data_IF_483370101791
#
_entry.id   IF_483370101791
#
_cell.length_a   1.000
_cell.length_b   1.000
_cell.length_c   1.000
_cell.angle_alpha   90.00
_cell.angle_beta   90.00
_cell.angle_gamma   90.00
#
_symmetry.space_group_name_H-M   'P 1'
#
loop_
_entity.id
_entity.type
_entity.pdbx_description
1 polymer ?
#
# COMPACT_ATOMS: atom_id res chain seq x y z
N UNK A 1 -31.75 26.34 -4.35
CA UNK A 1 -31.76 25.31 -4.62
C UNK A 1 -33.14 24.36 -4.24
N UNK A 2 -34.04 23.55 -4.18
CA UNK A 2 -35.11 23.27 -3.24
C UNK A 2 -34.40 22.43 -2.08
N UNK A 3 -34.95 22.78 -0.86
CA UNK A 3 -34.59 22.05 0.11
C UNK A 3 -34.46 20.63 0.20
N UNK A 4 -34.80 20.40 -0.64
CA UNK A 4 -35.07 18.80 -0.73
C UNK A 4 -33.50 17.90 -1.54
N UNK A 5 -32.65 18.89 -2.36
CA UNK A 5 -31.66 17.60 -2.84
C UNK A 5 -30.23 18.17 -1.91
N UNK A 6 -30.31 19.32 -0.81
CA UNK A 6 -29.37 19.35 -0.14
C UNK A 6 -29.28 18.09 1.21
N UNK A 7 -27.91 17.68 0.91
CA UNK A 7 -27.81 16.25 1.81
C UNK A 7 -26.31 17.10 2.89
N UNK A 8 -25.79 18.19 2.48
CA UNK A 8 -24.63 18.55 3.55
C UNK A 8 -25.17 18.36 5.18
N UNK A 9 -25.88 18.36 5.71
CA UNK A 9 -25.86 18.62 6.64
C UNK A 9 -25.82 17.07 7.51
N UNK A 10 -26.14 15.98 6.48
CA UNK A 10 -26.10 14.76 7.11
C UNK A 10 -24.21 14.15 7.21
N UNK A 11 -24.12 13.09 7.92
CA UNK A 11 -22.88 12.38 7.74
C UNK A 11 -22.96 10.96 7.64
N UNK A 12 -21.78 10.40 6.74
CA UNK A 12 -22.60 8.66 6.51
C UNK A 12 -21.01 8.27 7.27
N UNK A 13 -21.08 7.80 7.44
CA UNK A 13 -19.42 6.72 7.89
C UNK A 13 -19.64 5.20 7.45
N UNK A 14 -18.74 4.78 6.42
CA UNK A 14 -18.71 2.95 6.43
C UNK A 14 -17.20 2.53 6.66
N UNK A 15 -17.44 1.61 7.26
CA UNK A 15 -16.07 0.78 7.63
C UNK A 15 -14.45 1.07 6.64
N UNK A 16 -14.84 1.35 5.22
CA UNK A 16 -13.71 1.59 4.17
C UNK A 16 -14.34 2.70 3.15
N UNK A 17 -13.54 3.35 2.26
CA UNK A 17 -13.50 4.26 1.94
C UNK A 17 -14.73 4.16 0.34
N UNK A 18 -14.29 2.35 -0.08
CA UNK A 18 -15.51 2.20 -1.91
C UNK A 18 -16.74 2.65 -1.15
N UNK A 19 -17.63 2.30 -0.43
CA UNK A 19 -19.06 2.15 -0.06
C UNK A 19 -19.49 3.39 -0.20
N UNK A 20 -18.85 5.08 -0.49
CA UNK A 20 -18.64 6.43 -0.71
C UNK A 20 -18.86 6.63 -2.41
N UNK A 21 -18.27 6.14 -3.12
CA UNK A 21 -18.17 6.15 -4.33
C UNK A 21 -19.68 5.89 -4.71
N UNK A 22 -20.14 4.30 -4.44
CA UNK A 22 -21.74 4.05 -4.66
C UNK A 22 -22.70 4.70 -4.50
N UNK A 23 -22.73 5.02 -2.66
CA UNK A 23 -23.30 5.90 -2.21
C UNK A 23 -23.55 7.19 -3.41
N UNK A 24 -22.71 7.74 -3.44
CA UNK A 24 -23.18 8.68 -4.61
C UNK A 24 -23.67 8.71 -5.68
N UNK A 25 -22.93 7.49 -6.60
CA UNK A 25 -23.93 7.38 -7.76
C UNK A 25 -25.46 6.37 -7.49
N UNK A 26 -25.66 6.10 -6.91
CA UNK A 26 -26.96 4.98 -5.83
C UNK A 26 -28.14 6.33 -5.78
N UNK A 27 -27.29 7.74 -5.17
CA UNK A 27 -28.34 9.03 -4.72
C UNK A 27 -28.41 9.69 -6.45
N UNK A 28 -27.22 9.89 -6.99
CA UNK A 28 -27.24 10.60 -8.22
C UNK A 28 -28.56 10.09 -9.19
N UNK A 29 -28.22 8.71 -9.46
CA UNK A 29 -29.41 8.06 -10.34
C UNK A 29 -30.92 7.99 -9.78
N UNK A 30 -31.03 7.69 -8.52
CA UNK A 30 -32.32 7.97 -7.69
C UNK A 30 -32.98 9.47 -7.93
N UNK A 31 -32.38 10.48 -7.88
CA UNK A 31 -33.16 11.78 -7.87
C UNK A 31 -32.91 12.21 -9.58
N UNK A 32 -31.97 11.62 -10.38
CA UNK A 32 -32.07 12.10 -11.71
C UNK A 32 -31.90 13.46 -11.98
N UNK A 33 -30.99 13.83 -10.98
CA UNK A 33 -31.00 15.98 -10.47
C UNK A 33 -29.65 15.84 -9.74
N UNK A 34 -28.91 17.38 -9.89
CA UNK A 34 -28.13 18.15 -9.35
C UNK A 34 -28.38 17.89 -7.90
N UNK A 35 -27.95 17.25 -6.80
CA UNK A 35 -27.75 17.05 -5.44
C UNK A 35 -26.34 17.75 -5.20
N UNK A 36 -26.59 18.24 -3.51
CA UNK A 36 -25.54 18.68 -2.81
C UNK A 36 -25.10 17.12 -1.85
N UNK A 37 -23.96 16.59 -1.86
CA UNK A 37 -24.06 14.87 -1.09
C UNK A 37 -23.77 15.08 0.12
N UNK A 38 -24.27 14.35 1.06
CA UNK A 38 -24.02 14.19 2.44
C UNK A 38 -21.96 14.21 2.76
N UNK A 39 -21.80 14.70 3.97
CA UNK A 39 -20.43 14.46 3.96
C UNK A 39 -20.46 12.58 4.64
N UNK A 40 -19.23 12.08 3.88
CA UNK A 40 -18.98 10.60 3.48
C UNK A 40 -17.56 10.62 4.29
N UNK A 41 -17.43 9.60 5.12
CA UNK A 41 -16.16 9.16 5.59
C UNK A 41 -15.92 7.78 5.99
N UNK A 42 -14.76 6.99 5.50
CA UNK A 42 -13.95 5.92 6.29
C UNK A 42 -14.30 6.14 7.62
N UNK A 43 -14.55 4.78 8.80
CA UNK A 43 -14.35 5.00 9.96
C UNK A 43 -13.12 5.05 10.25
N UNK A 44 -11.78 5.56 9.63
CA UNK A 44 -10.64 6.04 9.97
C UNK A 44 -10.54 7.83 9.81
N UNK A 45 -11.69 7.72 8.59
CA UNK A 45 -11.46 9.66 8.23
C UNK A 45 -12.51 9.71 9.43
N UNK A 46 -13.53 9.58 9.87
CA UNK A 46 -14.22 9.63 10.85
C UNK A 46 -13.34 9.97 12.22
N UNK A 47 -12.56 8.94 12.59
CA UNK A 47 -11.54 9.34 13.75
C UNK A 47 -11.05 10.13 13.80
N UNK A 48 -10.00 10.72 12.69
CA UNK A 48 -9.50 11.22 12.17
C UNK A 48 -9.79 12.92 12.60
N UNK A 49 -11.20 13.12 12.03
CA UNK A 49 -12.10 14.20 11.73
C UNK A 49 -12.28 14.24 13.34
N UNK A 50 -13.01 13.04 13.96
CA UNK A 50 -12.52 13.80 15.73
C UNK A 50 -11.94 13.60 16.31
N UNK A 51 -10.78 12.96 15.84
CA UNK A 51 -9.40 13.46 16.97
C UNK A 51 -9.35 15.13 16.47
N UNK A 52 -9.24 15.73 15.52
CA UNK A 52 -9.00 17.12 15.01
C UNK A 52 -9.93 18.16 15.83
N UNK A 53 -10.95 17.48 15.90
CA UNK A 53 -11.85 18.64 17.03
C UNK A 53 -11.04 18.77 18.52
N UNK A 54 -11.21 17.15 19.05
CA UNK A 54 -10.92 16.76 20.32
C UNK A 54 -9.75 17.79 20.40
N UNK A 55 -8.61 17.56 20.16
CA UNK A 55 -7.11 17.99 20.37
C UNK A 55 -6.65 19.09 19.46
N UNK A 56 -7.88 19.81 18.91
CA UNK A 56 -7.47 20.89 18.74
C UNK A 56 -6.59 21.09 17.32
N UNK A 57 -6.31 19.88 16.86
CA UNK A 57 -5.60 20.21 15.04
C UNK A 57 -4.18 20.08 15.36
N UNK A 58 -3.76 19.97 16.58
CA UNK A 58 -2.30 19.94 17.09
C UNK A 58 -0.95 18.83 16.95
N UNK A 59 -1.97 17.83 16.92
CA UNK A 59 -0.92 16.66 16.40
C UNK A 59 -0.94 16.07 15.50
N UNK A 60 0.23 15.43 14.64
CA UNK A 60 0.74 15.02 13.50
C UNK A 60 0.55 13.62 13.37
N UNK A 61 -0.43 12.66 12.77
CA UNK A 61 -0.32 10.97 12.62
C UNK A 61 1.30 11.09 12.29
N UNK A 62 1.24 9.64 13.06
CA UNK A 62 2.99 9.32 12.88
C UNK A 62 3.06 8.40 11.70
N UNK A 63 4.19 8.29 10.73
CA UNK A 63 4.20 7.68 10.34
C UNK A 63 4.67 6.03 11.06
N UNK A 64 4.88 4.97 9.70
CA UNK A 64 5.51 3.79 10.58
C UNK A 64 7.22 3.60 10.68
N UNK A 65 7.53 4.47 9.99
CA UNK A 65 9.22 4.37 9.50
C UNK A 65 9.71 5.70 10.88
N UNK A 66 8.56 6.42 11.79
CA UNK A 66 9.46 7.48 12.79
C UNK A 66 8.87 6.33 14.00
N UNK A 67 8.09 5.97 13.67
CA UNK A 67 7.13 5.05 15.01
C UNK A 67 8.43 4.10 15.04
N UNK A 68 8.60 3.53 14.71
CA UNK A 68 9.59 2.26 14.49
C UNK A 68 11.55 3.12 15.04
N UNK A 69 11.95 4.11 14.81
CA UNK A 69 12.57 5.31 15.16
C UNK A 69 12.23 5.60 16.31
N UNK A 70 11.30 5.92 17.07
CA UNK A 70 10.98 6.18 18.50
C UNK A 70 11.08 4.71 19.26
N UNK A 71 10.64 3.34 18.65
CA UNK A 71 10.77 2.37 19.20
C UNK A 71 12.69 2.24 19.23
N UNK A 72 13.05 2.12 18.33
CA UNK A 72 14.65 2.09 18.50
C UNK A 72 15.17 2.44 19.77
N UNK A 73 15.11 4.28 20.09
CA UNK A 73 15.66 4.98 20.78
C UNK A 73 14.90 4.20 21.98
N UNK A 74 13.92 3.85 22.53
CA UNK A 74 13.22 3.12 23.59
C UNK A 74 13.97 1.53 23.76
N UNK A 75 14.91 0.83 22.35
CA UNK A 75 15.10 -0.23 22.81
C UNK A 75 16.37 0.02 23.14
N UNK A 76 17.32 1.42 22.97
CA UNK A 76 18.62 1.02 23.45
C UNK A 76 19.02 1.73 25.37
N UNK A 77 17.06 2.36 25.48
CA UNK A 77 17.21 2.68 26.39
C UNK A 77 16.88 1.53 27.67
N UNK A 78 16.77 0.67 26.74
CA UNK A 78 16.76 -0.95 27.74
C UNK A 78 17.79 -0.91 28.95
N UNK A 79 17.65 -1.51 29.70
CA UNK A 79 18.93 -2.30 30.59
C UNK A 79 19.50 -3.40 30.15
N UNK A 80 18.68 -4.10 29.38
CA UNK A 80 19.28 -5.43 28.40
C UNK A 80 18.82 -5.08 27.41
N UNK A 81 19.78 -5.78 26.36
CA UNK A 81 19.83 -5.91 24.55
C UNK A 81 18.09 -6.98 24.35
N UNK A 82 17.87 -6.80 23.77
CA UNK A 82 16.80 -7.69 23.28
C UNK A 82 17.27 -8.99 22.36
N UNK A 83 17.02 -10.33 22.83
CA UNK A 83 17.59 -11.35 22.36
C UNK A 83 18.47 -11.24 22.01
N UNK A 84 19.91 -11.04 22.99
CA UNK A 84 21.72 -10.90 22.76
C UNK A 84 21.93 -10.45 23.75
N UNK A 85 23.39 -10.28 23.92
CA UNK A 85 24.37 -9.76 24.56
C UNK A 85 24.82 -8.22 24.05
N UNK A 86 24.27 -7.74 22.50
CA UNK A 86 24.41 -6.48 22.19
C UNK A 86 23.36 -6.03 21.77
N UNK A 87 23.32 -4.46 21.81
CA UNK A 87 21.93 -4.17 21.31
C UNK A 87 21.84 -3.74 19.94
N UNK A 88 20.71 -4.48 19.12
CA UNK A 88 20.90 -4.32 18.16
C UNK A 88 20.68 -2.89 16.77
N UNK A 89 21.65 -2.96 16.19
CA UNK A 89 21.70 -1.89 14.76
C UNK A 89 20.21 -1.54 14.13
N UNK A 90 20.05 -0.34 13.79
CA UNK A 90 18.71 0.49 13.54
C UNK A 90 18.61 -1.18 12.46
N UNK A 91 18.74 -1.18 11.45
CA UNK A 91 18.71 -2.02 10.64
C UNK A 91 18.08 -3.68 10.99
N UNK A 92 18.83 -4.14 11.95
CA UNK A 92 18.35 -5.35 12.15
C UNK A 92 17.68 -5.38 13.24
N UNK A 93 17.36 -4.27 14.35
CA UNK A 93 15.94 -4.31 14.93
C UNK A 93 14.79 -3.14 14.09
N UNK A 94 14.72 -3.12 13.06
CA UNK A 94 13.30 -2.48 11.83
C UNK A 94 12.42 -3.30 11.60
N UNK A 95 12.70 -5.02 11.47
CA UNK A 95 11.68 -6.01 11.20
C UNK A 95 11.01 -6.35 12.88
N UNK A 96 11.54 -5.94 14.02
CA UNK A 96 11.33 -6.46 15.07
C UNK A 96 10.68 -5.14 15.48
N UNK A 97 11.31 -4.13 15.42
CA UNK A 97 10.41 -2.53 16.15
C UNK A 97 8.75 -2.75 15.27
N UNK A 98 8.94 -3.18 13.85
CA UNK A 98 7.82 -3.22 12.95
C UNK A 98 6.77 -4.05 13.66
N UNK A 99 6.58 -5.25 13.94
CA UNK A 99 6.24 -6.18 14.97
C UNK A 99 5.82 -5.44 16.00
N UNK A 100 6.84 -5.15 16.82
CA UNK A 100 6.16 -4.31 18.26
C UNK A 100 5.16 -2.93 17.96
N UNK A 101 5.66 -2.10 16.99
CA UNK A 101 4.59 -1.27 16.62
C UNK A 101 3.13 -1.50 16.51
N UNK A 102 3.13 -2.66 15.43
CA UNK A 102 1.68 -3.24 15.19
C UNK A 102 0.90 -3.99 16.55
N UNK A 103 1.93 -4.48 17.23
CA UNK A 103 1.43 -4.96 18.46
C UNK A 103 0.67 -4.04 19.38
N UNK A 104 1.54 -2.88 19.26
CA UNK A 104 1.27 -1.67 20.61
C UNK A 104 -0.52 -0.99 19.77
N UNK A 105 -0.17 -0.86 18.78
CA UNK A 105 -1.41 -0.34 17.80
C UNK A 105 -2.56 -1.72 17.68
N UNK A 106 -2.39 -2.49 17.87
CA UNK A 106 -3.48 -3.32 18.49
C UNK A 106 -3.99 -4.04 19.48
N UNK A 107 -2.98 -3.60 20.37
CA UNK A 107 -3.55 -3.92 22.02
C UNK A 107 -4.14 -2.56 22.25
N UNK A 108 -3.52 -1.43 22.37
CA UNK A 108 -4.44 -0.12 22.30
C UNK A 108 -5.28 -0.16 22.05
N UNK A 109 -5.73 -0.31 20.53
CA UNK A 109 -7.09 -0.39 19.81
C UNK A 109 -8.62 -1.53 20.54
N UNK A 110 -7.78 -2.55 21.22
CA UNK A 110 -8.29 -3.78 21.69
C UNK A 110 -8.93 -2.88 23.10
N UNK A 111 -8.67 -1.92 23.45
CA UNK A 111 -8.49 -1.90 24.87
C UNK A 111 -7.20 -2.06 26.11
N UNK A 112 -6.64 -2.98 26.10
CA UNK A 112 -6.19 -3.78 26.67
C UNK A 112 -4.96 -2.45 27.11
N UNK A 113 -4.62 -2.34 28.47
CA UNK A 113 -4.21 -1.44 29.39
C UNK A 113 -2.65 -2.19 30.19
N UNK A 114 -1.52 -1.32 30.03
CA UNK A 114 -0.54 -1.93 30.43
C UNK A 114 -0.49 -2.30 31.64
N UNK A 115 -0.91 -2.52 32.72
CA UNK A 115 -1.05 -3.19 34.09
C UNK A 115 -2.06 -4.50 33.73
N UNK A 116 -2.60 -5.00 32.40
CA UNK A 116 -3.02 -6.01 31.93
C UNK A 116 -2.07 -7.09 31.89
N UNK A 117 -1.50 -5.99 30.99
CA UNK A 117 -0.09 -6.89 29.72
C UNK A 117 0.89 -7.38 30.99
N UNK A 118 1.14 -6.32 31.93
CA UNK A 118 1.69 -6.79 32.91
C UNK A 118 1.19 -7.91 33.71
N UNK A 119 0.26 -8.03 33.72
CA UNK A 119 -0.46 -9.08 35.22
C UNK A 119 0.04 -10.53 33.80
N UNK A 120 -0.64 -10.70 33.03
CA UNK A 120 -0.20 -11.48 31.97
C UNK A 120 1.24 -12.60 32.18
N UNK A 121 2.08 -11.07 31.89
CA UNK A 121 3.47 -11.44 31.51
C UNK A 121 4.08 -12.85 32.69
N UNK A 122 4.38 -12.90 33.73
CA UNK A 122 4.35 -13.69 34.73
C UNK A 122 3.38 -15.24 34.48
N UNK A 123 2.28 -15.13 33.94
CA UNK A 123 1.58 -16.66 33.60
C UNK A 123 2.15 -17.37 32.72
N UNK A 124 2.81 -16.91 31.61
CA UNK A 124 3.71 -16.96 30.50
C UNK A 124 4.79 -17.56 30.96
N UNK A 125 5.48 -17.51 31.49
CA UNK A 125 6.45 -17.62 32.06
C UNK A 125 6.84 -19.18 32.76
N UNK A 126 7.27 -19.85 31.75
CA UNK A 126 7.08 -21.29 32.14
C UNK A 126 5.97 -21.88 31.00
N UNK A 127 5.63 -21.73 30.42
CA UNK A 127 4.46 -21.80 29.24
C UNK A 127 4.71 -21.76 27.67
N UNK A 128 5.97 -20.68 27.59
CA UNK A 128 6.50 -20.42 26.36
C UNK A 128 7.48 -20.70 26.02
N UNK A 129 8.69 -20.82 25.29
CA UNK A 129 9.67 -21.20 24.92
C UNK A 129 10.53 -19.59 25.40
N UNK A 130 11.83 -20.17 26.10
CA UNK A 130 12.46 -18.94 26.59
C UNK A 130 12.49 -17.88 25.95
N UNK A 131 12.80 -17.86 24.03
CA UNK A 131 13.05 -16.53 23.11
C UNK A 131 11.38 -16.18 23.62
N UNK A 132 10.52 -16.64 23.43
CA UNK A 132 9.07 -15.78 23.38
C UNK A 132 8.73 -15.02 24.98
N UNK A 133 9.09 -16.20 25.52
CA UNK A 133 8.72 -15.43 26.85
C UNK A 133 9.76 -13.79 27.32
N UNK A 134 11.03 -13.85 27.21
CA UNK A 134 11.85 -12.28 27.28
C UNK A 134 10.98 -11.46 26.33
N UNK A 135 10.12 -11.49 25.21
CA UNK A 135 9.67 -10.87 23.89
C UNK A 135 8.44 -9.86 24.69
N UNK A 136 7.93 -11.18 25.81
CA UNK A 136 6.68 -10.89 26.22
C UNK A 136 6.96 -9.22 27.32
N UNK A 137 7.68 -9.82 28.34
CA UNK A 137 8.47 -8.57 29.07
C UNK A 137 8.51 -7.32 28.57
N UNK A 138 9.40 -7.22 27.38
CA UNK A 138 10.04 -6.14 26.37
C UNK A 138 8.78 -5.26 26.17
N UNK A 139 7.41 -6.08 26.08
CA UNK A 139 6.00 -5.37 25.11
C UNK A 139 5.80 -4.49 26.34
N UNK A 140 5.42 -4.41 27.51
CA UNK A 140 4.86 -3.77 28.58
C UNK A 140 6.16 -2.37 28.16
N UNK A 141 7.07 -2.74 28.67
CA UNK A 141 8.18 -1.67 28.92
C UNK A 141 8.40 -1.03 27.15
N UNK A 142 7.90 -1.10 26.39
CA UNK A 142 7.83 -0.34 25.19
C UNK A 142 6.56 0.43 25.46
N UNK A 143 5.28 -0.01 25.49
CA UNK A 143 3.90 0.31 25.81
C UNK A 143 3.80 1.85 26.62
N UNK A 144 4.40 1.56 27.93
CA UNK A 144 4.39 2.41 29.08
C UNK A 144 5.37 3.65 28.39
N UNK A 145 6.32 3.71 27.15
CA UNK A 145 7.39 4.51 27.29
C UNK A 145 6.98 5.14 25.58
N UNK A 146 6.62 4.32 24.52
CA UNK A 146 6.32 4.68 23.03
C UNK A 146 5.11 5.84 23.43
N UNK A 147 3.93 5.46 23.98
CA UNK A 147 2.95 7.00 23.56
C UNK A 147 3.51 8.02 24.25
N UNK A 148 3.43 8.19 25.31
CA UNK A 148 4.28 9.73 26.03
C UNK A 148 5.50 10.16 25.09
N UNK A 149 6.36 9.32 24.54
CA UNK A 149 7.58 9.75 23.46
C UNK A 149 7.06 10.91 22.43
N UNK A 150 5.96 9.56 21.62
CA UNK A 150 5.39 10.48 20.55
C UNK A 150 4.22 11.39 20.93
N UNK A 151 3.89 11.23 21.92
CA UNK A 151 2.76 12.91 21.82
C UNK A 151 4.18 14.40 22.59
N UNK A 152 5.22 13.63 23.18
CA UNK A 152 5.98 14.70 23.37
C UNK A 152 6.38 15.12 22.44
N UNK A 153 6.39 14.62 21.34
CA UNK A 153 7.19 15.32 19.83
C UNK A 153 6.28 15.50 19.26
N UNK A 154 5.12 15.50 19.20
CA UNK A 154 3.86 16.30 19.06
C UNK A 154 2.77 15.19 17.85
N UNK A 155 3.38 14.21 17.97
CA UNK A 155 2.51 13.06 17.32
C UNK A 155 1.33 11.75 17.94
N UNK A 156 0.39 11.50 17.33
CA UNK A 156 -0.42 10.45 17.89
C UNK A 156 -0.43 9.26 16.76
N UNK A 157 -0.46 8.04 17.04
CA UNK A 157 -0.53 7.24 16.82
C UNK A 157 -2.39 6.89 15.86
N UNK A 158 -2.31 6.23 15.40
CA UNK A 158 -3.78 5.44 14.88
C UNK A 158 -4.81 5.32 15.92
N UNK A 159 -3.94 4.10 16.84
CA UNK A 159 -4.71 3.93 18.29
C UNK A 159 -5.03 4.76 18.96
N UNK A 160 -4.49 5.54 19.28
CA UNK A 160 -4.40 6.73 19.85
C UNK A 160 -5.83 7.71 19.67
N UNK A 161 -5.91 7.82 18.26
CA UNK A 161 -6.59 9.02 17.85
C UNK A 161 -8.29 7.98 17.71
N UNK A 162 -8.32 6.52 17.82
CA UNK A 162 -9.07 5.80 18.12
C UNK A 162 -9.69 6.05 19.62
N UNK A 163 -8.47 5.69 20.90
CA UNK A 163 -9.22 5.93 22.01
C UNK A 163 -9.51 7.17 22.10
N UNK A 164 -9.10 7.92 22.07
CA UNK A 164 -9.09 9.13 22.65
C UNK A 164 -10.88 10.13 21.65
N UNK A 165 -11.11 9.21 20.41
CA UNK A 165 -12.30 9.83 19.72
C UNK A 165 -13.49 8.90 20.62
N UNK A 166 -13.30 7.58 21.22
CA UNK A 166 -13.85 6.79 22.08
C UNK A 166 -14.40 7.13 23.46
N UNK A 167 -13.03 8.17 23.84
CA UNK A 167 -13.21 8.97 24.91
C UNK A 167 -13.93 10.46 25.15
N UNK A 168 -13.81 10.95 23.93
CA UNK A 168 -13.53 11.91 24.08
C UNK A 168 -15.10 12.44 23.15
N UNK A 169 -15.80 11.73 22.60
CA UNK A 169 -16.53 11.78 21.64
C UNK A 169 -17.86 12.86 22.76
N UNK A 170 -18.43 13.84 22.11
CA UNK A 170 -19.61 14.95 22.27
C UNK A 170 -20.70 15.34 21.70
N UNK A 171 -21.62 15.20 21.10
CA UNK A 171 -22.72 15.98 20.48
C UNK A 171 -22.46 17.11 19.86
N UNK A 172 -21.38 18.02 20.31
CA UNK A 172 -21.23 19.67 20.19
C UNK A 172 -20.30 19.19 18.72
N UNK A 173 -19.35 18.18 19.02
CA UNK A 173 -18.36 18.16 17.53
C UNK A 173 -18.85 17.44 16.71
N UNK A 174 -20.07 16.85 16.35
CA UNK A 174 -20.92 16.55 15.36
C UNK A 174 -22.08 17.21 14.77
N UNK A 175 -21.95 18.49 14.40
CA UNK A 175 -23.36 18.87 14.20
C UNK A 175 -23.86 18.57 13.29
N UNK A 176 -24.34 17.95 12.78
CA UNK A 176 -25.03 17.17 11.81
C UNK A 176 -26.44 16.82 12.26
N UNK A 177 -27.42 17.17 11.06
CA UNK A 177 -28.85 16.89 11.04
C UNK A 177 -28.96 15.46 11.31
N UNK A 178 -28.22 13.91 10.76
CA UNK A 178 -27.97 12.48 10.50
C UNK A 178 -26.75 11.90 10.61
N UNK A 179 -26.51 11.04 11.49
CA UNK A 179 -25.37 10.25 11.48
C UNK A 179 -25.72 8.86 11.17
N UNK A 180 -24.67 8.50 9.99
CA UNK A 180 -25.44 7.29 9.52
C UNK A 180 -24.45 6.39 8.98
N UNK A 181 -24.50 5.21 10.51
CA UNK A 181 -23.34 4.53 10.02
C UNK A 181 -23.84 2.95 9.39
N UNK A 182 -23.14 2.72 8.38
CA UNK A 182 -23.57 1.56 7.42
C UNK A 182 -22.29 0.43 7.21
N UNK A 183 -23.46 -1.18 7.09
CA UNK A 183 -22.15 -2.05 6.51
C UNK A 183 -20.98 -2.25 7.54
N UNK A 184 -21.10 -2.22 8.95
CA UNK A 184 -20.30 -2.64 10.13
C UNK A 184 -20.75 -3.77 9.97
N UNK A 185 -19.93 -4.95 10.35
CA UNK A 185 -20.04 -6.42 10.42
C UNK A 185 -19.08 -6.86 12.08
N UNK A 186 -18.28 -6.24 11.98
CA UNK A 186 -17.12 -6.46 12.95
C UNK A 186 -16.72 -5.29 13.88
N UNK A 187 -16.64 -5.27 15.29
CA UNK A 187 -16.16 -4.26 15.95
C UNK A 187 -14.77 -4.33 16.67
N UNK A 188 -14.09 -3.04 16.41
CA UNK A 188 -12.66 -3.17 17.94
C UNK A 188 -13.29 -2.62 19.51
N UNK A 189 -12.45 -3.15 20.36
CA UNK A 189 -12.89 -2.23 21.58
C UNK A 189 -13.32 -1.25 21.33
N UNK A 190 -12.49 0.06 21.00
CA UNK A 190 -12.34 1.26 21.18
C UNK A 190 -13.59 1.55 19.51
N UNK A 191 -14.05 1.21 19.02
CA UNK A 191 -15.29 1.24 17.98
C UNK A 191 -16.53 0.91 18.62
N UNK A 192 -16.56 -0.40 19.30
CA UNK A 192 -17.67 -0.72 20.04
C UNK A 192 -18.09 0.36 21.42
N UNK A 193 -17.04 1.36 22.43
CA UNK A 193 -17.13 2.10 23.20
C UNK A 193 -17.92 3.59 22.17
N UNK A 194 -17.26 3.52 21.46
CA UNK A 194 -17.40 5.06 20.72
C UNK A 194 -19.27 4.63 20.10
N UNK A 195 -19.62 3.17 19.13
CA UNK A 195 -20.70 3.13 18.98
C UNK A 195 -21.95 3.12 20.19
N UNK A 196 -21.28 2.88 21.55
CA UNK A 196 -21.97 2.34 22.38
C UNK A 196 -22.73 4.27 22.81
N UNK A 197 -21.61 5.20 22.92
CA UNK A 197 -21.82 6.70 23.10
C UNK A 197 -22.79 6.92 21.76
N UNK A 198 -22.56 6.61 20.91
CA UNK A 198 -23.36 7.16 19.52
C UNK A 198 -24.96 6.49 19.48
N UNK A 199 -25.11 5.64 20.11
CA UNK A 199 -26.18 4.67 20.25
C UNK A 199 -27.34 5.48 21.21
N UNK A 200 -26.74 6.45 21.90
CA UNK A 200 -27.72 7.38 22.63
C UNK A 200 -27.94 8.26 21.69
N UNK A 201 -27.96 8.75 21.18
CA UNK A 201 -28.18 9.84 19.97
C UNK A 201 -29.25 9.88 19.03
N UNK A 202 -30.29 10.81 19.27
CA UNK A 202 -31.19 11.15 18.55
C UNK A 202 -30.81 10.72 17.10
N UNK A 203 -29.75 11.76 16.83
CA UNK A 203 -29.66 11.94 15.36
C UNK A 203 -28.61 10.70 14.98
N UNK A 204 -28.13 9.60 15.75
CA UNK A 204 -27.20 8.53 14.94
C UNK A 204 -28.30 7.57 14.43
N UNK A 205 -27.69 6.43 13.81
CA UNK A 205 -28.67 5.78 12.50
C UNK A 205 -27.54 4.92 12.21
N UNK A 206 -27.89 3.50 12.41
CA UNK A 206 -27.05 1.77 12.54
C UNK A 206 -27.74 1.41 11.57
N UNK A 207 -27.37 1.11 10.80
CA UNK A 207 -27.61 0.19 9.27
C UNK A 207 -26.52 -1.09 9.41
N UNK A 208 -27.39 -2.28 9.87
CA UNK A 208 -26.60 -3.38 9.63
C UNK A 208 -27.39 -4.35 8.39
N UNK A 209 -26.05 -5.42 7.85
CA UNK A 209 -26.82 -5.98 6.97
C UNK A 209 -26.82 -7.50 8.18
N UNK A 210 -28.05 -8.18 7.30
CA UNK A 210 -28.74 -9.16 8.25
C UNK A 210 -27.07 -10.82 7.84
N UNK A 211 -26.95 -11.51 8.94
CA UNK A 211 -26.08 -12.50 8.82
C UNK A 211 -25.55 -13.57 9.65
N UNK A 212 -24.79 -14.37 9.78
CA UNK A 212 -24.77 -15.05 10.46
C UNK A 212 -23.90 -14.63 11.70
N UNK A 213 -24.47 -14.45 12.95
CA UNK A 213 -23.63 -13.88 14.17
C UNK A 213 -24.41 -12.73 14.59
N UNK A 214 -24.67 -11.67 13.45
CA UNK A 214 -24.58 -10.55 14.12
C UNK A 214 -25.79 -10.48 15.35
N UNK A 215 -27.04 -10.61 15.69
CA UNK A 215 -27.28 -11.07 16.94
C UNK A 215 -26.17 -10.61 17.83
N UNK A 216 -25.22 -11.89 17.84
CA UNK A 216 -24.51 -11.62 19.00
C UNK A 216 -23.85 -10.25 19.11
N UNK A 217 -22.70 -10.14 18.18
CA UNK A 217 -22.51 -8.58 18.00
C UNK A 217 -23.31 -7.35 18.29
N UNK A 218 -24.66 -7.35 17.42
CA UNK A 218 -25.18 -6.54 18.65
C UNK A 218 -25.65 -6.12 19.77
N UNK A 219 -25.51 -7.61 20.37
CA UNK A 219 -25.29 -8.08 21.90
C UNK A 219 -24.32 -7.33 22.59
N UNK A 220 -23.01 -7.47 22.05
CA UNK A 220 -21.86 -6.28 22.38
C UNK A 220 -21.94 -4.89 22.47
N UNK A 221 -22.94 -4.41 21.30
CA UNK A 221 -23.73 -2.90 21.60
C UNK A 221 -24.46 -2.62 22.23
N UNK A 222 -25.06 -3.58 23.50
CA UNK A 222 -26.52 -3.22 24.28
C UNK A 222 -27.74 -3.41 23.78
N UNK A 223 -27.44 -4.03 22.07
CA UNK A 223 -29.09 -3.90 21.40
C UNK A 223 -29.55 -5.38 21.18
N UNK A 224 -30.53 -5.41 21.39
CA UNK A 224 -31.61 -6.29 21.80
C UNK A 224 -32.61 -6.77 20.40
N UNK A 225 -33.03 -5.65 19.80
CA UNK A 225 -33.84 -5.65 18.68
C UNK A 225 -33.31 -4.59 17.23
N UNK A 226 -33.37 -5.13 16.37
CA UNK A 226 -33.13 -4.29 15.53
C UNK A 226 -34.87 -4.10 14.36
N UNK A 227 -35.13 -2.42 14.21
CA UNK A 227 -36.20 -2.82 13.53
C UNK A 227 -35.84 -3.34 11.51
N UNK A 228 -36.67 -4.39 11.48
CA UNK A 228 -36.34 -4.54 9.68
C UNK A 228 -36.42 -3.24 8.94
N UNK A 229 -35.50 -3.18 8.31
CA UNK A 229 -35.94 -2.27 7.12
C UNK A 229 -36.87 -2.71 5.79
N UNK A 230 -37.48 -2.37 5.56
CA UNK A 230 -38.38 -3.38 4.30
C UNK A 230 -37.92 -2.19 3.27
N UNK A 231 -36.48 -3.58 3.07
CA UNK A 231 -36.38 -4.12 2.15
C UNK A 231 -37.12 -4.84 0.80
N UNK A 232 -36.94 -4.70 -0.39
CA UNK A 232 -37.59 -5.56 -1.64
C UNK A 232 -37.42 -6.99 -1.51
N UNK A 233 -38.37 -7.73 -1.07
CA UNK A 233 -38.12 -9.47 -0.90
C UNK A 233 -36.74 -9.61 -1.55
N UNK A 234 -35.95 -10.34 -0.69
CA UNK A 234 -34.60 -11.27 -0.74
C UNK A 234 -35.16 -12.27 -1.88
N UNK A 235 -34.72 -12.33 -3.05
CA UNK A 235 -35.31 -13.23 -3.79
C UNK A 235 -35.14 -14.83 -3.28
N UNK A 236 -36.46 -15.35 -3.36
CA UNK A 236 -36.49 -16.93 -2.38
C UNK A 236 -35.52 -17.50 -2.70
N UNK A 237 -35.18 -18.03 -1.64
CA UNK A 237 -33.36 -19.01 -1.67
C UNK A 237 -33.67 -20.10 -2.87
N UNK A 238 -33.53 -19.19 -4.28
CA UNK A 238 -33.50 -20.45 -5.42
C UNK A 238 -31.98 -21.46 -4.51
N UNK A 239 -32.51 -22.91 -4.37
CA UNK A 239 -31.10 -23.34 -3.84
C UNK A 239 -29.77 -23.18 -4.72
N UNK A 240 -28.96 -22.85 -3.77
CA UNK A 240 -27.83 -22.36 -4.00
C UNK A 240 -26.87 -23.60 -4.54
N UNK A 241 -26.48 -23.52 -5.94
CA UNK A 241 -25.67 -24.77 -6.46
C UNK A 241 -23.94 -24.46 -6.01
N UNK A 242 -22.96 -25.45 -5.86
CA UNK A 242 -22.05 -25.08 -5.62
C UNK A 242 -21.00 -25.95 -6.68
N UNK A 243 -20.38 -25.68 -7.58
CA UNK A 243 -19.49 -25.60 -8.52
C UNK A 243 -18.45 -26.12 -8.05
N UNK A 244 -17.48 -27.21 -8.28
CA UNK A 244 -16.11 -27.23 -7.57
C UNK A 244 -15.02 -27.61 -8.89
N UNK A 245 -14.19 -26.85 -9.37
CA UNK A 245 -13.68 -26.84 -10.25
C UNK A 245 -11.78 -27.47 -9.23
N UNK A 246 -11.06 -28.18 -10.11
CA UNK A 246 -9.69 -28.46 -9.79
C UNK A 246 -8.81 -28.39 -11.03
N UNK A 247 -7.66 -27.61 -10.80
CA UNK A 247 -6.41 -27.15 -11.58
C UNK A 247 -5.24 -27.74 -10.85
N UNK A 248 -3.82 -27.96 -11.92
CA UNK A 248 -2.83 -27.90 -11.34
C UNK A 248 -1.88 -26.70 -10.69
N UNK A 249 -2.75 -25.31 -11.14
CA UNK A 249 -1.93 -24.24 -11.11
C UNK A 249 -2.97 -23.62 -10.97
N UNK A 250 -2.64 -21.81 -10.35
CA UNK A 250 -3.37 -20.90 -10.45
C UNK A 250 -3.44 -20.65 -12.16
N UNK A 251 -2.92 -20.85 -12.83
CA UNK A 251 -3.53 -20.45 -14.46
C UNK A 251 -4.38 -20.90 -14.97
N UNK A 252 -3.99 -22.78 -14.57
CA UNK A 252 -5.55 -23.55 -14.77
C UNK A 252 -6.59 -23.39 -14.07
N UNK A 253 -6.78 -22.28 -12.92
CA UNK A 253 -7.75 -21.71 -12.14
C UNK A 253 -8.21 -20.84 -12.74
N UNK A 254 -7.42 -19.67 -13.10
CA UNK A 254 -7.90 -18.84 -14.16
C UNK A 254 -8.45 -19.26 -15.78
N UNK A 255 -7.98 -20.03 -16.03
CA UNK A 255 -8.60 -20.75 -17.44
C UNK A 255 -10.21 -21.65 -17.44
N UNK A 256 -10.45 -22.06 -16.08
CA UNK A 256 -11.66 -22.56 -15.29
C UNK A 256 -13.11 -21.56 -15.26
N UNK A 257 -11.79 -20.54 -14.51
CA UNK A 257 -12.60 -19.35 -14.50
C UNK A 257 -13.28 -18.61 -15.75
N UNK A 258 -12.32 -18.23 -17.07
CA UNK A 258 -12.34 -18.12 -18.10
C UNK A 258 -13.58 -18.75 -19.06
N UNK A 259 -13.67 -20.06 -19.04
CA UNK A 259 -14.57 -21.08 -19.25
C UNK A 259 -16.19 -20.39 -18.31
N UNK A 260 -16.55 -20.57 -17.32
CA UNK A 260 -17.91 -20.14 -16.33
C UNK A 260 -17.62 -19.06 -17.02
N UNK A 261 -16.89 -17.56 -17.03
CA UNK A 261 -17.67 -16.43 -17.56
C UNK A 261 -18.02 -16.45 -18.71
N UNK A 262 -17.62 -17.33 -20.07
CA UNK A 262 -17.88 -17.37 -21.16
C UNK A 262 -19.25 -17.76 -21.06
N UNK A 263 -19.46 -19.18 -20.49
CA UNK A 263 -20.91 -19.73 -20.50
C UNK A 263 -22.09 -18.71 -20.01
N UNK A 264 -21.46 -17.80 -19.02
CA UNK A 264 -22.64 -16.96 -18.56
C UNK A 264 -22.68 -16.09 -19.27
N UNK A 265 -21.66 -15.66 -20.39
CA UNK A 265 -22.05 -14.00 -20.95
C UNK A 265 -23.23 -14.56 -22.55
N UNK A 266 -23.11 -16.44 -22.47
CA UNK A 266 -24.04 -16.71 -23.48
C UNK A 266 -25.46 -16.46 -23.21
N UNK A 267 -25.18 -16.46 -21.99
CA UNK A 267 -26.87 -16.54 -21.21
C UNK A 267 -27.65 -14.96 -21.24
N UNK A 268 -28.98 -14.92 -21.65
CA UNK A 268 -29.49 -13.75 -21.36
C UNK A 268 -29.82 -12.92 -20.51
N UNK A 269 -29.11 -12.41 -20.01
CA UNK A 269 -29.16 -11.11 -18.83
C UNK A 269 -30.61 -10.11 -18.95
N UNK A 270 -30.68 -10.12 -17.64
CA UNK A 270 -31.37 -8.90 -17.99
C UNK A 270 -30.63 -7.82 -17.27
N UNK A 271 -30.83 -6.57 -17.96
CA UNK A 271 -30.07 -5.05 -18.02
C UNK A 271 -29.69 -4.68 -16.60
N UNK A 272 -29.80 -4.96 -15.34
CA UNK A 272 -29.64 -4.67 -14.33
C UNK A 272 -28.72 -5.79 -13.41
N UNK A 273 -28.23 -6.58 -14.20
CA UNK A 273 -28.11 -7.92 -13.33
C UNK A 273 -26.17 -7.61 -13.28
N UNK A 274 -25.79 -6.89 -12.31
CA UNK A 274 -24.52 -6.66 -11.45
C UNK A 274 -24.11 -7.91 -10.23
N UNK A 275 -23.65 -8.91 -11.58
CA UNK A 275 -23.78 -10.36 -10.45
C UNK A 275 -23.14 -11.45 -10.37
N UNK A 276 -21.37 -10.98 -10.39
CA UNK A 276 -20.82 -11.49 -10.41
C UNK A 276 -19.76 -11.06 -9.76
N UNK A 277 -19.37 -11.84 -8.62
CA UNK A 277 -17.90 -11.20 -8.00
C UNK A 277 -17.24 -12.45 -8.27
N UNK A 278 -15.63 -12.37 -8.70
CA UNK A 278 -14.33 -12.95 -8.23
C UNK A 278 -13.61 -12.74 -7.11
N UNK A 279 -13.88 -13.60 -5.82
CA UNK A 279 -13.04 -13.82 -4.99
C UNK A 279 -12.18 -13.99 -5.23
N UNK A 280 -10.05 -13.71 -4.98
CA UNK A 280 -9.16 -13.92 -4.89
C UNK A 280 -8.28 -14.23 -3.95
N UNK A 281 -8.65 -15.37 -3.28
CA UNK A 281 -8.07 -15.29 -1.50
C UNK A 281 -6.32 -15.13 -1.44
N UNK A 282 -5.76 -14.76 -2.46
CA UNK A 282 -4.30 -14.41 -2.49
C UNK A 282 -3.79 -12.97 -4.14
N UNK A 283 -3.24 -12.12 -3.79
CA UNK A 283 -3.00 -11.07 -4.57
C UNK A 283 -2.83 -11.76 -5.92
N UNK A 284 -1.44 -12.89 -5.78
CA UNK A 284 -0.64 -13.06 -6.86
C UNK A 284 -1.57 -13.96 -7.72
N UNK A 285 -3.16 -13.91 -7.92
CA UNK A 285 -3.51 -14.56 -8.68
C UNK A 285 -4.68 -13.89 -9.57
N UNK A 286 -4.22 -12.47 -9.09
CA UNK A 286 -4.64 -10.93 -9.85
C UNK A 286 -4.36 -11.56 -11.18
N UNK A 287 -3.20 -11.23 -11.87
CA UNK A 287 -2.21 -11.25 -12.72
C UNK A 287 -3.11 -12.18 -13.91
N UNK A 288 -2.78 -13.48 -13.22
CA UNK A 288 -3.41 -14.67 -14.47
C UNK A 288 -5.30 -14.58 -14.94
N UNK A 289 -5.37 -13.98 -13.70
CA UNK A 289 -6.78 -13.42 -13.76
C UNK A 289 -7.42 -12.51 -14.81
N UNK A 290 -6.44 -11.37 -14.93
CA UNK A 290 -6.61 -10.37 -16.02
C UNK A 290 -6.04 -10.76 -16.84
N UNK A 291 -5.05 -11.58 -17.44
CA UNK A 291 -4.92 -12.26 -18.48
C UNK A 291 -5.35 -12.99 -19.51
N UNK A 292 -5.95 -14.15 -18.79
CA UNK A 292 -6.38 -15.28 -19.13
C UNK A 292 -8.10 -15.42 -18.98
N UNK A 293 -9.02 -15.07 -18.03
CA UNK A 293 -10.18 -14.75 -17.58
C UNK A 293 -10.68 -13.37 -17.86
N UNK A 294 -10.26 -12.19 -18.00
CA UNK A 294 -10.95 -11.13 -18.35
C UNK A 294 -11.14 -10.32 -19.51
N UNK A 295 -10.19 -10.86 -20.37
CA UNK A 295 -9.90 -10.26 -21.86
C UNK A 295 -11.57 -10.82 -22.88
N UNK A 296 -12.04 -11.51 -21.92
CA UNK A 296 -13.64 -11.76 -22.63
C UNK A 296 -14.12 -11.28 -21.82
N UNK A 297 -14.38 -9.60 -20.94
CA UNK A 297 -14.97 -9.14 -20.39
C UNK A 297 -14.77 -7.88 -20.64
N UNK A 298 -15.72 -6.53 -21.39
CA UNK A 298 -15.16 -5.34 -21.51
C UNK A 298 -14.14 -4.34 -20.25
N UNK A 299 -13.76 -4.02 -20.53
CA UNK A 299 -12.61 -3.30 -19.40
C UNK A 299 -13.73 -2.40 -18.53
N UNK A 300 -14.22 -1.69 -19.23
CA UNK A 300 -15.90 -1.14 -18.56
C UNK A 300 -16.67 -2.06 -17.71
N UNK A 301 -16.83 -3.25 -18.09
CA UNK A 301 -17.47 -4.16 -17.49
C UNK A 301 -17.38 -4.62 -16.37
N UNK A 302 -15.97 -4.40 -15.74
CA UNK A 302 -15.36 -5.02 -14.14
C UNK A 302 -14.69 -3.89 -13.35
N UNK A 303 -14.70 -4.08 -12.06
CA UNK A 303 -14.03 -3.22 -11.10
C UNK A 303 -13.18 -4.52 -10.24
N UNK A 304 -11.83 -4.02 -10.24
CA UNK A 304 -11.12 -4.46 -9.10
C UNK A 304 -10.68 -3.59 -8.02
N UNK A 305 -11.36 -4.39 -7.07
CA UNK A 305 -11.38 -4.40 -5.42
C UNK A 305 -9.72 -4.75 -4.73
N UNK A 306 -9.02 -5.39 -4.96
CA UNK A 306 -7.54 -6.17 -4.62
C UNK A 306 -6.73 -5.28 -4.89
N UNK A 307 -6.03 -5.25 -3.47
CA UNK A 307 -4.63 -4.43 -3.93
C UNK A 307 -3.65 -5.25 -4.02
N UNK A 308 -2.28 -4.98 -4.94
CA UNK A 308 -1.39 -5.70 -5.77
C UNK A 308 -0.09 -5.56 -4.91
N UNK A 309 0.69 -6.20 -4.19
CA UNK A 309 1.97 -6.00 -3.59
C UNK A 309 2.76 -5.28 -4.49
N UNK A 310 3.12 -3.97 -4.21
CA UNK A 310 4.30 -2.93 -4.39
C UNK A 310 6.01 -4.25 -5.10
N UNK A 311 5.87 -4.43 -3.98
CA UNK A 311 7.47 -6.05 -4.03
C UNK A 311 7.12 -6.74 -5.14
N UNK A 312 6.13 -7.21 -5.61
CA UNK A 312 5.91 -7.81 -7.50
C UNK A 312 5.63 -6.59 -8.32
N UNK A 313 6.03 -5.97 -7.99
CA UNK A 313 5.53 -4.99 -9.50
C UNK A 313 6.84 -4.79 -10.24
N UNK A 314 7.05 -4.25 -11.83
CA UNK A 314 8.39 -4.24 -12.36
C UNK A 314 8.77 -3.02 -11.76
N UNK A 315 8.24 -1.92 -11.60
CA UNK A 315 8.92 -0.25 -10.51
C UNK A 315 9.64 -1.20 -9.16
N UNK A 316 8.76 -1.87 -8.54
CA UNK A 316 9.88 -2.11 -7.29
C UNK A 316 10.96 -3.13 -7.92
N UNK A 317 10.89 -4.27 -8.64
CA UNK A 317 12.29 -4.88 -9.53
C UNK A 317 13.60 -3.71 -9.86
N UNK A 318 12.76 -2.73 -10.52
CA UNK A 318 13.55 -1.62 -11.23
C UNK A 318 14.03 -0.76 -10.01
N UNK A 319 13.50 -0.86 -9.50
CA UNK A 319 13.97 0.36 -7.30
C UNK A 319 15.32 -0.83 -6.64
N UNK A 320 15.14 -1.66 -6.77
CA UNK A 320 15.69 -2.89 -6.34
C UNK A 320 17.12 -3.01 -6.85
N UNK A 321 16.93 -3.78 -8.04
CA UNK A 321 18.11 -3.76 -8.83
C UNK A 321 19.07 -2.59 -8.99
N UNK A 322 18.61 -1.05 -9.10
CA UNK A 322 19.02 0.25 -8.81
C UNK A 322 20.05 -0.05 -7.13
N UNK A 323 19.21 -0.04 -6.54
CA UNK A 323 19.60 -0.21 -5.03
C UNK A 323 21.08 -1.40 -4.77
N UNK A 324 20.76 -2.86 -5.46
CA UNK A 324 21.42 -3.51 -5.66
C UNK A 324 23.05 -3.07 -5.95
N UNK A 325 23.25 -2.61 -7.10
CA UNK A 325 24.02 -1.82 -7.86
C UNK A 325 24.78 -1.14 -7.19
N UNK A 326 23.81 -0.39 -6.56
CA UNK A 326 24.82 1.08 -5.43
C UNK A 326 25.34 0.49 -4.55
N UNK A 327 24.68 -0.66 -4.16
CA UNK A 327 25.17 -1.11 -2.88
C UNK A 327 26.48 -2.55 -2.73
N UNK A 328 26.29 -2.74 -4.37
CA UNK A 328 27.70 -3.32 -4.22
C UNK A 328 28.74 -2.77 -4.84
N UNK A 329 28.92 -0.96 -5.20
CA UNK A 329 29.80 -0.54 -5.37
C UNK A 329 30.68 -0.59 -4.74
N UNK A 330 32.23 -0.51 -5.09
CA UNK A 330 32.95 -1.03 -4.31
C UNK A 330 34.21 0.43 -5.01
N UNK A 331 34.62 1.20 -3.92
CA UNK A 331 36.16 2.06 -4.52
C UNK A 331 35.61 3.15 -5.72
N UNK A 332 33.93 3.48 -5.63
CA UNK A 332 33.64 3.54 -7.09
C UNK A 332 33.26 2.83 -8.26
N UNK A 333 33.39 1.77 -8.26
CA UNK A 333 33.60 1.15 -9.35
C UNK A 333 32.51 -0.24 -9.24
N UNK A 334 31.67 -0.28 -10.18
CA UNK A 334 30.17 -1.59 -10.01
C UNK A 334 30.44 -2.76 -10.24
N UNK A 335 29.74 -3.13 -9.39
CA UNK A 335 29.66 -5.06 -9.87
C UNK A 335 29.27 -5.19 -11.48
N UNK A 336 30.07 -5.82 -12.28
CA UNK A 336 29.60 -5.91 -13.50
C UNK A 336 28.35 -6.85 -13.72
N UNK A 337 27.92 -7.69 -12.35
CA UNK A 337 26.39 -8.49 -13.13
C UNK A 337 25.50 -7.76 -12.73
N UNK A 338 25.74 -6.99 -10.98
CA UNK A 338 24.77 -6.08 -10.76
C UNK A 338 24.45 -4.77 -11.66
N UNK A 339 25.24 -4.14 -12.27
CA UNK A 339 25.15 -3.45 -13.41
C UNK A 339 25.10 -3.69 -14.71
N UNK A 340 24.76 -4.93 -15.25
CA UNK A 340 23.93 -5.80 -16.51
C UNK A 340 22.43 -6.08 -16.25
N UNK A 341 22.28 -6.49 -14.13
CA UNK A 341 21.15 -6.75 -13.87
C UNK A 341 19.78 -5.18 -14.55
N UNK A 342 20.70 -4.36 -13.55
CA UNK A 342 20.10 -2.79 -13.27
C UNK A 342 20.03 -2.45 -15.34
N UNK A 343 20.99 -2.33 -15.93
CA UNK A 343 20.90 -1.48 -17.49
C UNK A 343 19.93 -2.47 -18.32
N UNK A 344 19.92 -4.08 -18.01
CA UNK A 344 19.31 -4.75 -19.01
C UNK A 344 17.48 -5.11 -18.26
N UNK A 345 17.45 -3.82 -17.45
CA UNK A 345 15.89 -4.57 -16.66
C UNK A 345 15.25 -3.39 -17.48
N UNK A 346 13.81 -3.78 -18.10
CA UNK A 346 12.87 -3.07 -19.37
C UNK A 346 12.46 -1.92 -19.16
N UNK A 347 12.99 -0.92 -18.14
CA UNK A 347 12.76 0.28 -17.61
C UNK A 347 14.16 1.19 -18.24
N UNK A 348 14.93 0.42 -18.02
CA UNK A 348 16.21 1.30 -18.08
C UNK A 348 16.60 1.32 -19.64
N UNK A 349 16.53 -0.57 -20.12
CA UNK A 349 17.04 -0.75 -21.73
C UNK A 349 15.71 0.15 -22.39
N UNK A 350 14.74 0.79 -22.36
CA UNK A 350 13.77 1.00 -23.04
C UNK A 350 13.49 2.61 -22.77
N UNK A 351 14.79 3.35 -22.33
CA UNK A 351 14.81 4.90 -22.09
C UNK A 351 15.08 4.91 -23.85
N UNK A 352 14.23 6.12 -24.08
CA UNK A 352 14.41 7.15 -25.42
C UNK A 352 15.45 7.85 -25.75
N UNK A 353 15.97 7.45 -26.59
CA UNK A 353 16.75 8.64 -27.59
C UNK A 353 16.58 9.09 -28.74
N UNK A 354 16.05 10.10 -28.34
CA UNK A 354 15.18 11.06 -29.81
C UNK A 354 13.80 10.23 -29.89
N UNK A 355 12.88 9.78 -29.21
CA UNK A 355 11.85 9.51 -29.20
C UNK A 355 11.90 8.10 -30.01
N UNK A 356 13.12 6.94 -29.96
CA UNK A 356 13.40 5.72 -30.40
C UNK A 356 13.95 4.80 -29.24
N UNK A 357 13.68 3.46 -28.70
CA UNK A 357 13.96 2.74 -27.54
C UNK A 357 15.17 1.57 -27.91
N UNK A 358 15.06 1.92 -29.18
CA UNK A 358 16.06 0.58 -30.35
C UNK A 358 17.74 0.85 -30.18
N UNK A 359 17.86 2.19 -30.26
CA UNK A 359 19.53 2.61 -29.78
C UNK A 359 19.67 2.15 -28.52
N UNK A 360 18.75 2.70 -27.13
CA UNK A 360 19.21 1.90 -25.83
C UNK A 360 19.42 0.60 -25.30
N UNK A 361 18.22 -0.30 -26.56
CA UNK A 361 18.53 -1.69 -26.46
C UNK A 361 19.76 -1.99 -26.88
N UNK A 362 20.33 -1.72 -28.01
CA UNK A 362 21.10 -1.84 -28.82
C UNK A 362 22.39 -1.85 -28.39
N UNK A 363 22.57 -0.44 -27.84
CA UNK A 363 23.66 0.30 -26.69
C UNK A 363 24.16 -1.19 -25.59
N UNK A 364 23.13 -1.15 -24.78
CA UNK A 364 22.96 -2.58 -23.39
C UNK A 364 23.37 -3.69 -24.12
N UNK A 365 22.73 -3.79 -24.84
CA UNK A 365 23.09 -5.34 -25.28
C UNK A 365 24.86 -5.57 -25.98
N UNK A 366 25.33 -4.48 -27.10
CA UNK A 366 26.60 -4.41 -26.97
C UNK A 366 27.09 -4.23 -26.16
N UNK A 367 27.27 -3.22 -24.85
CA UNK A 367 28.00 -3.40 -24.14
C UNK A 367 27.59 -4.87 -22.80
N UNK A 368 26.35 -5.22 -22.93
CA UNK A 368 26.38 -6.75 -22.45
C UNK A 368 27.34 -7.72 -22.84
N UNK A 369 27.49 -7.47 -24.38
CA UNK A 369 28.84 -8.70 -25.44
C UNK A 369 29.98 -8.31 -24.63
N UNK A 370 30.76 -6.96 -24.81
CA UNK A 370 31.93 -6.70 -24.51
C UNK A 370 32.33 -7.28 -23.04
N UNK A 371 31.24 -7.15 -22.14
CA UNK A 371 31.99 -7.37 -20.71
C UNK A 371 32.31 -8.27 -20.25
N UNK A 372 31.08 -9.33 -21.16
CA UNK A 372 30.99 -11.04 -20.81
C UNK A 372 32.70 -11.38 -21.83
N UNK A 373 32.71 -10.64 -22.60
CA UNK A 373 34.39 -11.17 -23.62
C UNK A 373 35.21 -11.46 -22.40
N UNK A 374 35.51 -10.21 -21.63
CA UNK A 374 36.37 -9.79 -20.54
C UNK A 374 35.97 -10.63 -19.55
N UNK A 375 36.24 -12.25 -18.94
CA UNK A 375 35.52 -12.73 -17.94
C UNK A 375 36.86 -12.68 -16.99
N UNK A 376 37.79 -12.01 -17.29
CA UNK A 376 38.79 -11.40 -15.68
C UNK A 376 38.14 -10.72 -14.79
N UNK A 377 37.11 -10.00 -15.75
CA UNK A 377 37.02 -8.58 -15.03
C UNK A 377 35.62 -8.51 -14.44
N UNK A 378 35.81 -8.47 -12.88
CA UNK A 378 34.27 -8.36 -12.12
C UNK A 378 33.76 -6.98 -11.63
N UNK A 379 34.68 -5.78 -11.75
CA UNK A 379 34.06 -4.47 -11.33
C UNK A 379 34.80 -3.65 -12.56
N UNK A 380 34.25 -2.62 -12.94
CA UNK A 380 34.86 -1.83 -13.56
C UNK A 380 34.19 0.08 -13.28
N UNK A 381 34.54 0.91 -12.88
CA UNK A 381 33.95 2.47 -13.40
C UNK A 381 32.96 2.70 -14.18
N UNK A 382 32.53 3.56 -14.12
CA UNK A 382 31.11 4.84 -15.10
C UNK A 382 32.33 5.18 -15.64
N UNK A 383 33.01 5.68 -15.84
CA UNK A 383 34.31 6.19 -16.54
C UNK A 383 34.58 5.54 -17.66
N UNK A 384 35.06 4.48 -17.06
CA UNK A 384 35.72 3.18 -18.29
C UNK A 384 34.72 3.35 -19.05
N UNK A 385 33.36 2.67 -18.70
CA UNK A 385 32.64 2.16 -19.51
C UNK A 385 32.28 3.49 -20.44
N UNK A 386 32.14 4.65 -20.13
CA UNK A 386 31.88 6.10 -20.97
C UNK A 386 32.96 6.16 -22.18
N UNK A 387 34.02 5.96 -21.63
CA UNK A 387 35.43 5.94 -21.77
C UNK A 387 35.53 5.03 -23.49
N UNK A 388 34.61 3.63 -23.35
CA UNK A 388 35.03 2.71 -24.27
C UNK A 388 34.35 2.99 -25.47
N UNK A 389 35.39 3.45 -26.25
CA UNK A 389 35.25 4.05 -28.01
C UNK A 389 34.75 2.72 -28.57
N UNK A 390 35.01 1.13 -28.00
CA UNK A 390 34.51 0.05 -29.22
C UNK A 390 33.11 0.14 -29.24
N UNK A 391 32.27 0.20 -27.79
CA UNK A 391 31.29 0.55 -27.63
C UNK A 391 30.58 1.29 -28.71
N UNK A 392 30.58 2.46 -28.47
CA UNK A 392 30.09 3.33 -29.18
C UNK A 392 30.17 2.86 -30.99
N UNK A 393 31.32 2.74 -31.56
CA UNK A 393 32.05 2.74 -32.47
C UNK A 393 30.94 1.26 -33.64
N UNK A 394 31.02 0.11 -32.94
CA UNK A 394 29.87 -0.80 -32.51
C UNK A 394 28.47 -0.72 -32.78
N UNK A 395 28.20 0.19 -31.75
CA UNK A 395 26.55 0.34 -32.02
C UNK A 395 25.99 1.56 -33.00
N UNK A 396 26.96 2.29 -33.23
CA UNK A 396 26.86 3.17 -34.21
C UNK A 396 26.53 2.31 -35.83
N UNK A 397 27.84 1.35 -35.94
CA UNK A 397 27.70 0.11 -37.10
C UNK A 397 26.68 -0.32 -37.10
N UNK A 398 25.67 -1.14 -35.94
CA UNK A 398 24.83 -1.87 -35.91
C UNK A 398 23.51 -1.08 -36.64
N UNK A 399 23.15 0.26 -35.82
CA UNK A 399 22.11 1.16 -36.37
C UNK A 399 22.52 1.74 -37.89
N UNK A 400 23.77 2.16 -38.23
CA UNK A 400 23.49 2.02 -39.98
C UNK A 400 23.34 0.72 -40.46
N UNK A 401 23.55 -0.23 -40.18
CA UNK A 401 22.96 -1.16 -41.31
C UNK A 401 21.65 -1.46 -40.88
N UNK A 402 21.00 -0.87 -39.86
CA UNK A 402 19.36 -1.02 -39.40
C UNK A 402 19.07 0.01 -40.72
N UNK A 403 19.57 1.03 -41.26
CA UNK A 403 19.10 2.15 -41.65
C UNK A 403 18.75 3.28 -40.93
N UNK A 404 19.34 3.25 -39.38
CA UNK A 404 19.75 4.03 -38.85
C UNK A 404 20.54 5.24 -38.13
N UNK A 405 21.55 5.91 -39.06
CA UNK A 405 22.32 6.18 -38.51
C UNK A 405 22.74 7.05 -37.15
N UNK A 406 23.56 6.80 -36.54
CA UNK A 406 23.78 7.54 -35.03
C UNK A 406 25.00 7.78 -35.05
N UNK A 407 25.56 8.89 -34.66
CA UNK A 407 26.91 9.24 -34.15
C UNK A 407 27.31 8.65 -32.69
N UNK A 408 28.68 8.35 -33.05
CA UNK A 408 28.96 7.48 -31.53
C UNK A 408 29.10 8.35 -30.40
N UNK A 409 29.58 9.73 -30.88
CA UNK A 409 29.54 10.80 -29.55
C UNK A 409 28.16 11.16 -29.13
N UNK A 410 26.80 10.30 -29.90
CA UNK A 410 25.60 11.18 -29.46
C UNK A 410 24.75 9.42 -28.44
N UNK A 411 25.57 8.69 -28.97
CA UNK A 411 25.66 7.61 -27.93
C UNK A 411 26.11 7.72 -26.62
N UNK A 412 27.07 7.88 -26.35
CA UNK A 412 28.14 8.25 -25.60
C UNK A 412 27.80 9.12 -24.75
N UNK A 413 26.75 10.10 -24.95
CA UNK A 413 26.29 11.53 -24.41
C UNK A 413 24.86 10.88 -23.98
N UNK A 414 24.23 9.76 -24.78
CA UNK A 414 23.06 9.23 -24.05
C UNK A 414 23.20 8.07 -22.69
N UNK A 415 24.77 7.14 -22.80
CA UNK A 415 24.60 6.93 -22.09
C UNK A 415 25.57 7.59 -20.27
N UNK A 416 26.05 8.20 -20.64
CA UNK A 416 26.50 9.24 -19.86
C UNK A 416 25.36 9.85 -18.79
N UNK A 417 24.45 10.38 -19.79
CA UNK A 417 22.84 10.48 -19.09
C UNK A 417 22.32 9.84 -18.46
N UNK A 418 22.15 8.72 -19.08
CA UNK A 418 22.04 7.37 -18.41
C UNK A 418 22.46 6.97 -16.63
N UNK A 419 23.34 7.23 -16.65
CA UNK A 419 24.49 7.14 -15.83
C UNK A 419 24.12 8.17 -14.60
N UNK A 420 24.43 9.43 -15.26
CA UNK A 420 24.16 10.65 -13.77
C UNK A 420 22.69 10.58 -13.47
N UNK A 421 21.38 10.63 -14.39
CA UNK A 421 20.57 10.51 -13.88
C UNK A 421 19.94 9.35 -13.08
N UNK A 422 20.33 7.94 -13.20
CA UNK A 422 19.99 7.12 -12.31
C UNK A 422 21.04 6.73 -11.82
N UNK A 423 22.23 6.02 -11.93
CA UNK A 423 23.19 5.26 -11.00
C UNK A 423 23.71 6.94 -10.17
N UNK A 424 24.65 7.14 -10.46
CA UNK A 424 25.19 8.65 -9.65
C UNK A 424 24.55 9.26 -9.07
N UNK A 425 22.83 9.54 -9.61
CA UNK A 425 21.96 9.77 -9.11
C UNK A 425 21.51 8.85 -7.40
N UNK A 426 21.08 8.02 -7.71
CA UNK A 426 20.99 7.09 -6.46
C UNK A 426 21.63 6.91 -5.53
N UNK A 427 22.98 6.94 -5.99
CA UNK A 427 24.76 7.24 -4.87
C UNK A 427 24.21 8.77 -4.06
N UNK A 428 23.97 9.35 -4.22
CA UNK A 428 24.31 10.48 -3.98
C UNK A 428 23.38 11.10 -2.76
N UNK A 429 23.15 10.51 -1.69
CA UNK A 429 22.21 10.97 -0.81
C UNK A 429 23.08 10.94 0.69
N UNK A 430 22.89 11.39 1.66
CA UNK A 430 23.41 11.81 3.03
C UNK A 430 22.29 11.47 4.02
N UNK A 431 21.18 11.22 3.40
CA UNK A 431 19.54 11.13 4.81
C UNK A 431 18.63 10.80 3.88
N UNK A 432 17.43 10.17 4.45
CA UNK A 432 16.67 9.48 3.80
C UNK A 432 15.80 10.56 3.36
N UNK A 433 15.64 12.25 3.57
CA UNK A 433 14.92 13.39 2.88
C UNK A 433 16.15 13.19 1.47
N UNK A 434 17.24 13.51 1.41
CA UNK A 434 18.19 13.28 -0.05
C UNK A 434 17.51 12.10 -0.59
N UNK A 435 17.45 10.79 -0.16
CA UNK A 435 17.36 9.40 -0.71
C UNK A 435 16.06 9.97 -1.21
N UNK A 436 14.81 10.19 -0.49
CA UNK A 436 13.42 10.00 -1.29
C UNK A 436 13.62 11.23 -2.49
N UNK A 437 13.84 12.25 -2.26
CA UNK A 437 14.19 13.04 -3.31
C UNK A 437 14.90 12.79 -4.56
N UNK A 438 15.73 12.32 -4.07
CA UNK A 438 16.61 11.29 -5.61
C UNK A 438 16.03 10.60 -6.41
N UNK A 439 15.28 9.34 -5.64
CA UNK A 439 14.58 8.60 -5.78
C UNK A 439 13.49 8.85 -6.74
N UNK A 440 12.50 9.64 -6.28
CA UNK A 440 11.32 10.69 -6.88
C UNK A 440 11.99 11.30 -7.81
N UNK A 441 12.89 12.02 -8.37
CA UNK A 441 13.63 12.60 -9.47
C UNK A 441 14.02 10.91 -10.78
N UNK A 442 14.45 10.02 -10.15
CA UNK A 442 14.72 9.17 -10.69
C UNK A 442 13.13 7.87 -11.23
N UNK A 443 12.46 8.23 -10.57
CA UNK A 443 11.28 7.24 -11.61
C UNK A 443 10.28 8.45 -12.46
N UNK A 444 10.18 9.86 -12.03
CA UNK A 444 9.84 10.71 -12.74
C UNK A 444 10.53 10.66 -14.28
N UNK A 445 12.00 10.82 -14.42
CA UNK A 445 12.96 10.49 -15.33
C UNK A 445 12.50 9.36 -16.09
N UNK A 446 12.59 8.26 -15.61
CA UNK A 446 11.84 6.69 -16.07
C UNK A 446 10.56 6.80 -16.90
N UNK A 447 9.53 7.81 -15.95
CA UNK A 447 8.27 8.01 -16.32
C UNK A 447 8.49 8.77 -17.69
N UNK A 448 9.23 10.13 -17.48
CA UNK A 448 9.16 11.09 -18.64
C UNK A 448 10.23 10.11 -20.15
N UNK A 449 10.87 9.46 -19.70
CA UNK A 449 11.60 9.25 -20.62
C UNK A 449 11.73 7.62 -21.12
N UNK A 450 11.20 6.49 -20.45
CA UNK A 450 11.21 5.26 -20.68
C UNK A 450 9.48 4.48 -21.31
N UNK A 451 9.86 4.09 -22.19
CA UNK A 451 8.37 3.11 -22.68
C UNK A 451 7.50 2.68 -21.73
N UNK A 452 8.11 2.11 -20.47
CA UNK A 452 7.75 1.42 -19.50
C UNK A 452 6.07 2.30 -18.79
N UNK A 453 6.33 3.56 -19.42
CA UNK A 453 4.63 4.58 -19.02
C UNK A 453 3.64 3.77 -20.09
N UNK A 454 3.83 3.10 -20.93
CA UNK A 454 2.93 2.77 -21.55
C UNK A 454 2.31 1.58 -21.60
N UNK A 455 2.62 0.84 -20.23
CA UNK A 455 2.19 0.14 -19.27
C UNK A 455 0.88 -0.03 -18.55
N UNK A 456 -0.17 -0.35 -19.09
CA UNK A 456 -1.35 0.41 -18.14
C UNK A 456 -1.69 0.50 -16.46
N UNK A 457 -0.52 -0.30 -15.85
CA UNK A 457 -0.66 -0.36 -14.35
C UNK A 457 0.94 0.39 -14.37
N UNK A 458 1.29 0.81 -14.82
CA UNK A 458 3.15 1.74 -14.45
C UNK A 458 2.28 2.77 -14.19
N UNK A 459 1.55 3.52 -14.19
CA UNK A 459 1.17 5.10 -13.54
C UNK A 459 0.73 4.83 -11.64
N UNK A 460 -0.41 3.71 -11.44
CA UNK A 460 -0.47 3.58 -10.46
C UNK A 460 0.31 2.78 -9.26
N UNK A 461 1.65 2.55 -9.85
CA UNK A 461 2.28 1.54 -9.76
C UNK A 461 3.58 2.93 -8.97
N UNK A 462 3.79 3.59 -9.91
CA UNK A 462 4.49 4.57 -9.92
C UNK A 462 4.29 5.30 -8.67
N UNK A 463 2.80 5.95 -8.58
CA UNK A 463 2.39 7.31 -7.72
C UNK A 463 2.50 6.45 -6.57
N UNK A 464 1.90 5.36 -6.19
CA UNK A 464 2.24 4.38 -4.81
C UNK A 464 3.34 4.42 -4.33
N UNK A 465 5.00 4.37 -5.35
CA UNK A 465 5.78 5.02 -4.84
C UNK A 465 6.22 6.28 -4.53
N UNK A 466 5.84 6.78 -5.03
CA UNK A 466 6.25 8.87 -4.80
C UNK A 466 5.49 9.29 -3.88
N UNK A 467 4.53 8.16 -3.75
CA UNK A 467 3.45 8.76 -2.17
C UNK A 467 4.33 7.96 -0.90
N UNK A 468 4.60 7.03 -0.99
CA UNK A 468 5.58 6.07 0.31
C UNK A 468 7.10 7.05 0.18
N UNK A 469 7.43 7.40 -0.96
CA UNK A 469 8.95 8.59 -1.18
C UNK A 469 8.06 9.84 -0.26
N UNK A 470 7.46 10.44 -0.73
CA UNK A 470 6.80 11.72 0.50
C UNK A 470 6.76 11.41 1.12
N UNK A 471 6.28 10.48 2.26
CA UNK A 471 6.11 10.15 3.56
C UNK A 471 7.46 10.56 3.92
N UNK A 472 8.58 9.25 3.41
CA UNK A 472 10.13 9.60 3.92
C UNK A 472 10.84 10.88 4.18
N UNK A 473 10.52 11.50 2.94
CA UNK A 473 10.80 13.12 3.00
C UNK A 473 10.41 13.44 3.89
N UNK A 474 9.51 13.40 4.67
CA UNK A 474 8.81 14.25 5.70
C UNK A 474 9.02 13.29 6.84
N UNK A 475 9.59 12.39 7.20
CA UNK A 475 10.15 11.70 8.59
C UNK A 475 11.40 12.71 8.89
N UNK A 476 11.12 12.59 10.11
CA UNK A 476 11.91 13.06 11.14
C UNK A 476 13.39 12.26 11.22
N UNK A 477 13.47 11.33 10.54
CA UNK A 477 14.56 10.45 10.53
C UNK A 477 15.76 11.56 9.88
N UNK A 478 17.03 11.86 10.43
CA UNK A 478 17.81 12.65 9.58
C UNK A 478 18.93 11.42 9.20
#
# INVERSE_FOLDING_TARGET
MPDGLDFSRNLVVFPGKRPAHFLRKVIAGKLGSSYIPPVIFSMEEFVDHLYGKIAGGEAVKIETVDAIAFLFEIHRSMDRPLGGEEFLSLEAFFPLGLRIYRDLEEMLIEGVAPPQLRAVEPLMEGTLPPRTGGGLQSLSFFYDRFYPAIAKAGFSSRSERYAAASSGIKRELLPYRRIVFAGFYAFTEMERRLFSELLLWDEACFLFTEGPGLAQKLALLGLRDCEEAQDRACPEDRGKAFHFYKSTDCHGQAFALASVLKERSEEPRAADDVSTVIVLPAADTLFPVLHHALPLVSQEGYNISLGYPLERTPAWGFLVSLMQLVSSMDEGRVYIPDYLGFVLHPYTKNIYMDGKTEVTRIMFHTLEELLLEDRTRSFASLEELEARGELFGRVAERLAGAGEPVEADEVRRHLVTIHDRLIRRAGAFKNLADFAANFSEILTFIHDRSSARLHPFFHPFVESFLNELDVLKRSRIK
#
